data_IF_399894725031
#
_entry.id   IF_399894725031
#
_cell.length_a   1.000
_cell.length_b   1.000
_cell.length_c   1.000
_cell.angle_alpha   90.00
_cell.angle_beta   90.00
_cell.angle_gamma   90.00
#
_symmetry.space_group_name_H-M   'P 1'
#
loop_
_entity.id
_entity.type
_entity.pdbx_description
1 polymer ?
#
# COMPACT_ATOMS: atom_id res chain seq x y z
N UNK A 1 12.17 -17.28 -1.72
CA UNK A 1 12.03 -15.88 -1.88
C UNK A 1 11.18 -15.81 -2.92
N UNK A 2 11.05 -16.54 -3.76
CA UNK A 2 9.73 -15.99 -4.77
C UNK A 2 8.01 -16.03 -4.50
N UNK A 3 8.09 -16.65 -3.36
CA UNK A 3 6.64 -17.16 -2.91
C UNK A 3 6.66 -15.61 -1.90
N UNK A 4 7.56 -15.33 -1.36
CA UNK A 4 7.33 -13.96 -0.38
C UNK A 4 7.35 -12.62 -0.74
N UNK A 5 8.04 -12.83 -2.33
CA UNK A 5 7.99 -11.49 -2.98
C UNK A 5 6.24 -11.49 -3.60
N UNK A 6 5.72 -12.71 -3.94
CA UNK A 6 4.23 -12.57 -4.74
C UNK A 6 3.59 -12.36 -4.05
N UNK A 7 3.66 -12.32 -2.55
CA UNK A 7 3.12 -11.77 -1.55
C UNK A 7 2.79 -10.58 -1.24
N UNK A 8 3.98 -9.80 -1.28
CA UNK A 8 4.48 -8.50 -0.45
C UNK A 8 3.68 -7.98 -2.15
N UNK A 9 3.66 -8.24 -3.32
CA UNK A 9 3.13 -7.57 -4.61
C UNK A 9 1.54 -7.99 -4.21
N UNK A 10 1.00 -8.90 -4.01
CA UNK A 10 -0.10 -9.14 -3.82
C UNK A 10 -1.12 -8.13 -2.56
N UNK A 11 -0.35 -7.55 -1.44
CA UNK A 11 -0.44 -7.15 -0.75
C UNK A 11 -0.21 -5.50 -0.90
N UNK A 12 0.75 -5.01 -1.98
CA UNK A 12 0.75 -4.13 -2.66
C UNK A 12 -0.87 -3.31 -3.24
N UNK A 13 -0.71 -4.60 -4.43
CA UNK A 13 -1.79 -3.97 -5.37
C UNK A 13 -2.78 -4.03 -4.26
N UNK A 14 -3.88 -5.00 -3.28
CA UNK A 14 -4.75 -4.83 -2.88
C UNK A 14 -4.58 -3.12 -1.55
N UNK A 15 -3.61 -2.50 -1.48
CA UNK A 15 -3.48 -1.80 -0.66
C UNK A 15 -3.93 -0.67 -1.91
N UNK A 16 -3.28 -0.47 -2.93
CA UNK A 16 -3.12 0.09 -3.85
C UNK A 16 -4.79 0.26 -4.02
N UNK A 17 -5.46 -0.75 -4.53
CA UNK A 17 -7.12 -0.72 -4.64
C UNK A 17 -8.00 0.15 -3.85
N UNK A 18 -7.63 -0.32 -2.33
CA UNK A 18 -8.38 0.26 -1.55
C UNK A 18 -8.13 1.79 -1.39
N UNK A 19 -6.94 2.39 -1.56
CA UNK A 19 -6.58 3.80 -1.69
C UNK A 19 -7.47 4.74 -3.27
N UNK A 20 -7.41 3.92 -4.18
CA UNK A 20 -8.34 4.13 -5.02
C UNK A 20 -9.89 4.34 -5.27
N UNK A 21 -10.10 3.89 -4.35
CA UNK A 21 -11.70 3.02 -3.47
C UNK A 21 -11.80 4.12 -2.41
N UNK A 22 -10.72 4.52 -1.76
CA UNK A 22 -10.93 5.90 -0.50
C UNK A 22 -10.67 7.47 -1.57
N UNK A 23 -10.06 7.24 -2.59
CA UNK A 23 -10.58 8.42 -2.97
C UNK A 23 -11.61 9.11 -3.93
N UNK A 24 -11.98 8.05 -4.51
CA UNK A 24 -13.39 7.59 -4.91
C UNK A 24 -14.12 8.20 -4.20
N UNK A 25 -14.33 7.77 -2.56
CA UNK A 25 -15.34 7.92 -1.97
C UNK A 25 -15.45 9.13 -1.31
N UNK A 26 -14.27 10.04 -1.10
CA UNK A 26 -13.53 10.98 -0.45
C UNK A 26 -13.93 12.61 -1.84
N UNK A 27 -14.03 11.90 -3.20
CA UNK A 27 -14.32 13.14 -3.94
C UNK A 27 -15.94 13.33 -3.84
N UNK A 28 -16.92 12.11 -3.59
CA UNK A 28 -18.28 12.41 -3.83
C UNK A 28 -18.83 12.41 -2.58
N UNK A 29 -18.09 11.87 -1.10
CA UNK A 29 -18.96 12.11 -0.06
C UNK A 29 -18.05 12.80 0.92
N UNK A 30 -16.91 12.62 0.63
CA UNK A 30 -15.57 13.32 1.42
C UNK A 30 -15.51 12.12 2.86
N UNK A 31 -14.37 11.64 3.11
CA UNK A 31 -13.66 10.99 3.89
C UNK A 31 -14.15 11.46 5.45
N UNK A 32 -14.47 10.50 6.64
CA UNK A 32 -14.09 10.64 7.73
C UNK A 32 -13.05 11.07 8.42
N UNK A 33 -12.62 12.02 9.44
CA UNK A 33 -11.59 11.48 10.43
C UNK A 33 -10.87 10.51 10.49
N UNK A 34 -11.44 9.28 10.84
CA UNK A 34 -11.34 7.59 10.87
C UNK A 34 -10.82 7.32 9.32
N UNK A 35 -11.90 7.27 8.35
CA UNK A 35 -11.48 6.80 7.15
C UNK A 35 -9.92 7.28 6.75
N UNK A 36 -9.66 9.06 6.65
CA UNK A 36 -8.50 9.58 6.34
C UNK A 36 -7.35 9.09 7.36
N UNK A 37 -7.34 8.81 9.06
CA UNK A 37 -6.26 8.07 9.66
C UNK A 37 -6.29 6.86 8.63
N UNK A 38 -7.24 6.20 8.65
CA UNK A 38 -6.45 4.42 7.95
C UNK A 38 -6.05 4.49 6.68
N UNK A 39 -6.87 5.83 5.62
CA UNK A 39 -5.69 6.14 4.32
C UNK A 39 -4.65 6.29 4.87
N UNK A 40 -4.11 7.30 5.38
CA UNK A 40 -2.53 7.86 5.72
C UNK A 40 -2.04 6.69 6.05
N UNK A 41 -2.65 5.85 7.25
CA UNK A 41 -1.79 4.54 7.37
C UNK A 41 -1.51 3.30 6.37
N UNK A 42 -2.37 3.22 5.16
CA UNK A 42 -2.14 2.60 4.11
C UNK A 42 -0.98 2.70 3.69
N UNK A 43 -1.26 4.82 3.21
CA UNK A 43 0.10 5.19 2.17
C UNK A 43 1.42 4.65 2.73
N UNK A 44 1.54 4.90 4.08
CA UNK A 44 2.56 4.68 4.33
C UNK A 44 2.88 3.05 4.24
N UNK A 45 1.74 2.47 5.02
CA UNK A 45 2.42 0.73 4.34
C UNK A 45 2.51 0.72 2.86
N UNK A 46 2.23 1.34 2.05
CA UNK A 46 2.47 1.32 0.23
C UNK A 46 4.24 1.57 0.49
N UNK A 47 4.57 2.50 0.51
CA UNK A 47 5.34 3.17 0.93
C UNK A 47 6.84 2.15 1.25
N UNK A 48 6.36 1.58 2.31
CA UNK A 48 6.89 0.26 3.04
C UNK A 48 6.80 -0.68 2.17
N UNK A 49 6.45 -1.11 1.26
CA UNK A 49 6.03 -2.31 0.39
C UNK A 49 6.79 -2.27 -1.17
N UNK A 50 6.86 -0.52 -1.68
CA UNK A 50 7.35 -0.37 -2.75
C UNK A 50 8.54 -0.06 -2.04
N UNK A 51 9.65 0.19 -1.22
CA UNK A 51 11.03 0.37 -0.66
C UNK A 51 11.15 -1.47 -0.69
N UNK A 52 10.64 -2.27 0.13
CA UNK A 52 10.88 -3.29 0.02
C UNK A 52 10.95 -4.40 -1.64
N UNK A 53 10.07 -3.91 -2.14
CA UNK A 53 9.40 -4.57 -3.68
C UNK A 53 11.25 -4.25 -4.69
N UNK A 54 11.38 -3.03 -4.01
CA UNK A 54 12.43 -2.20 -4.83
C UNK A 54 14.08 -2.70 -4.86
N UNK A 55 14.16 -2.75 -3.54
CA UNK A 55 15.10 -3.42 -2.92
C UNK A 55 15.78 -4.66 -3.81
N UNK A 56 17.42 -4.55 -4.16
CA UNK A 56 17.81 -5.36 -5.10
C UNK A 56 18.38 -6.61 -4.20
N UNK A 57 18.05 -8.19 -4.32
CA UNK A 57 18.32 -8.70 -3.84
C UNK A 57 20.05 -9.36 -3.25
N UNK A 58 20.38 -7.94 -3.52
CA UNK A 58 21.85 -8.19 -3.13
C UNK A 58 22.50 -7.02 -2.34
N UNK A 59 21.87 -6.99 -0.98
CA UNK A 59 22.75 -5.83 0.06
C UNK A 59 22.76 -6.71 1.15
N UNK A 60 23.34 -7.96 1.28
CA UNK A 60 23.69 -8.72 2.37
C UNK A 60 24.63 -9.69 2.14
N UNK A 61 25.96 -9.38 1.70
CA UNK A 61 27.26 -9.48 1.68
C UNK A 61 27.78 -8.58 2.42
#
# INVERSE_FOLDING_TARGET
MEDSVQKLQAEFVDLLRKQVEALELDAYVGLTDEERSEYYERQERIRDLDAKISEPPDRAA
#
